data_IF_135900378173
#
_entry.id   IF_135900378173
#
_cell.length_a   1.000
_cell.length_b   1.000
_cell.length_c   1.000
_cell.angle_alpha   90.00
_cell.angle_beta   90.00
_cell.angle_gamma   90.00
#
_symmetry.space_group_name_H-M   'P 1'
#
loop_
_entity.id
_entity.type
_entity.pdbx_description
1 polymer ?
#
# COMPACT_ATOMS: atom_id res chain seq x y z
N UNK A 1 71.09 -7.98 27.24
CA UNK A 1 69.93 -9.43 27.37
C UNK A 1 68.87 -8.68 27.60
N UNK A 2 67.86 -9.21 26.68
CA UNK A 2 66.41 -8.72 27.29
C UNK A 2 65.69 -7.63 26.86
N UNK A 3 64.98 -7.44 25.20
CA UNK A 3 63.69 -8.11 25.03
C UNK A 3 62.62 -6.86 25.95
N UNK A 4 61.83 -6.26 25.42
CA UNK A 4 60.90 -7.28 24.39
C UNK A 4 59.63 -5.98 23.67
N UNK A 5 59.14 -6.11 22.54
CA UNK A 5 58.56 -5.50 21.75
C UNK A 5 57.11 -5.29 22.07
N UNK A 6 56.97 -4.17 21.85
CA UNK A 6 54.81 -3.47 22.03
C UNK A 6 54.83 -2.85 20.52
N UNK A 7 53.86 -4.11 19.57
CA UNK A 7 53.34 -3.96 18.68
C UNK A 7 52.12 -3.44 18.99
N UNK A 8 52.12 -2.17 18.48
CA UNK A 8 50.10 -1.44 18.11
C UNK A 8 49.35 -1.60 17.14
N UNK A 9 48.83 -2.81 17.68
CA UNK A 9 47.74 -3.10 16.36
C UNK A 9 46.78 -2.18 16.67
N UNK A 10 46.67 -1.19 15.67
CA UNK A 10 45.47 -0.33 15.65
C UNK A 10 44.31 -0.86 14.60
N UNK A 11 43.31 -1.64 15.51
CA UNK A 11 42.52 -2.15 14.40
C UNK A 11 41.21 -0.91 14.33
N UNK A 12 41.60 -0.68 12.95
CA UNK A 12 40.77 0.16 12.22
C UNK A 12 39.27 -0.65 11.63
N UNK A 13 38.52 -0.62 12.70
CA UNK A 13 36.71 -1.28 12.87
C UNK A 13 36.38 -0.62 11.85
N UNK A 14 36.04 -0.78 10.43
CA UNK A 14 35.19 0.39 9.46
C UNK A 14 33.90 -0.30 9.50
N UNK A 15 33.05 0.31 10.02
CA UNK A 15 31.26 0.17 9.95
C UNK A 15 31.25 0.81 9.34
N UNK A 16 30.83 -0.18 7.95
CA UNK A 16 30.44 0.41 6.97
C UNK A 16 28.92 0.07 6.80
N UNK A 17 28.32 1.16 7.81
CA UNK A 17 26.60 1.05 7.56
C UNK A 17 26.00 1.29 5.95
N UNK A 18 25.77 0.09 5.84
CA UNK A 18 25.28 -0.21 4.29
C UNK A 18 23.87 0.86 4.61
N UNK A 19 23.59 2.22 4.55
CA UNK A 19 22.19 2.72 4.22
C UNK A 19 21.84 1.76 3.28
N UNK A 20 19.91 1.72 3.39
CA UNK A 20 19.10 1.15 2.67
C UNK A 20 19.50 2.19 1.70
N UNK A 21 19.17 1.16 0.00
CA UNK A 21 18.84 1.58 -0.96
C UNK A 21 17.61 2.05 -1.27
N UNK A 22 17.30 3.32 -0.58
CA UNK A 22 15.63 3.43 -1.24
C UNK A 22 16.32 3.88 -2.81
N UNK A 23 15.38 3.04 -3.83
CA UNK A 23 15.52 3.21 -4.90
C UNK A 23 14.90 4.36 -5.14
N UNK A 24 14.89 5.40 -6.07
CA UNK A 24 14.86 6.71 -6.49
C UNK A 24 13.81 5.86 -7.42
N UNK A 25 11.98 5.71 -6.84
CA UNK A 25 10.98 5.53 -7.62
C UNK A 25 10.81 6.78 -8.32
N UNK A 26 10.80 6.91 -9.59
CA UNK A 26 10.41 8.32 -10.39
C UNK A 26 9.10 7.94 -10.84
N UNK A 27 8.36 9.01 -10.31
CA UNK A 27 6.83 8.95 -10.09
C UNK A 27 6.08 8.41 -11.62
N UNK A 28 5.57 7.29 -11.63
CA UNK A 28 4.91 6.79 -12.90
C UNK A 28 4.34 7.61 -13.67
N UNK A 29 4.56 7.60 -14.82
CA UNK A 29 3.69 8.68 -15.78
C UNK A 29 2.06 8.30 -15.38
N UNK A 30 1.47 9.27 -15.55
CA UNK A 30 -0.34 9.72 -15.55
C UNK A 30 -0.70 8.78 -14.30
N UNK A 31 0.29 8.97 -12.92
CA UNK A 31 -0.46 9.15 -11.66
C UNK A 31 -0.45 10.21 -10.78
N UNK A 32 -1.27 9.97 -10.08
CA UNK A 32 -1.10 11.15 -9.07
C UNK A 32 -0.70 10.73 -7.58
N UNK A 33 0.85 11.05 -7.40
CA UNK A 33 1.39 10.60 -5.85
C UNK A 33 0.99 11.60 -4.62
N UNK A 34 0.00 12.25 -4.73
CA UNK A 34 -0.47 13.32 -3.32
C UNK A 34 -1.51 12.93 -2.96
N UNK A 35 -2.12 11.76 -4.17
CA UNK A 35 -3.65 10.64 -3.45
C UNK A 35 -2.82 8.85 -3.29
N UNK A 36 -1.78 9.47 -2.75
CA UNK A 36 -1.04 7.88 -2.32
C UNK A 36 -1.15 8.29 -0.43
N UNK A 37 -1.69 6.99 0.18
CA UNK A 37 -1.10 7.09 1.44
C UNK A 37 -0.06 6.98 2.26
N UNK A 38 0.14 7.22 3.25
CA UNK A 38 1.43 7.90 4.16
C UNK A 38 1.30 6.40 4.78
N UNK A 39 0.11 6.03 5.40
CA UNK A 39 -0.02 5.34 6.16
C UNK A 39 0.05 3.51 5.71
N UNK A 40 1.26 3.15 6.02
CA UNK A 40 1.33 1.30 5.26
C UNK A 40 0.51 0.87 6.05
N UNK A 41 -0.21 0.41 6.93
CA UNK A 41 -1.50 -0.68 6.85
C UNK A 41 -2.90 0.19 6.36
N UNK A 42 -3.02 1.31 5.74
CA UNK A 42 -4.14 2.03 4.97
C UNK A 42 -4.48 0.77 3.57
N UNK A 43 -5.79 0.46 4.25
CA UNK A 43 -6.01 -0.77 2.78
C UNK A 43 -5.38 -2.14 2.89
N UNK A 44 -4.14 -2.12 3.48
CA UNK A 44 -3.55 -3.99 4.10
C UNK A 44 -3.63 -3.98 4.91
N UNK A 45 -4.84 -3.63 5.77
CA UNK A 45 -5.36 -4.03 7.19
C UNK A 45 -6.88 -4.20 7.68
N UNK A 46 -7.20 -4.73 7.74
CA UNK A 46 -9.03 -5.04 8.39
C UNK A 46 -9.13 -3.83 9.37
N UNK A 47 -8.15 -3.49 10.23
CA UNK A 47 -8.42 -2.31 11.02
C UNK A 47 -7.90 -0.84 10.63
N UNK A 48 -7.29 -0.68 9.23
CA UNK A 48 -7.33 0.15 8.48
C UNK A 48 -8.24 -0.14 7.15
N UNK A 49 -9.26 -0.38 6.33
CA UNK A 49 -9.69 -0.77 5.76
C UNK A 49 -9.85 1.01 4.60
N UNK A 50 -9.48 0.48 3.57
CA UNK A 50 -10.26 1.57 2.24
C UNK A 50 -11.84 1.80 2.82
N UNK A 51 -12.37 2.94 2.85
CA UNK A 51 -13.33 3.38 3.59
C UNK A 51 -14.30 3.73 2.01
N UNK A 52 -15.27 3.33 1.42
CA UNK A 52 -16.10 4.18 0.83
C UNK A 52 -17.09 3.58 0.88
N UNK A 53 -18.06 4.40 -0.29
CA UNK A 53 -19.50 4.29 -0.81
C UNK A 53 -20.36 4.52 -1.70
N UNK A 54 -21.45 4.32 -1.60
CA UNK A 54 -22.59 4.78 -2.21
C UNK A 54 -23.42 5.55 -1.87
N UNK A 55 -24.10 6.59 -2.12
CA UNK A 55 -25.41 7.15 -1.96
C UNK A 55 -26.86 6.17 -1.74
N UNK A 56 -26.76 5.75 -2.42
CA UNK A 56 -27.64 4.28 -2.76
C UNK A 56 -26.89 2.71 -1.48
N UNK A 57 -27.38 2.68 -0.66
CA UNK A 57 -26.98 1.94 0.29
C UNK A 57 -26.79 0.48 -0.49
N UNK A 58 -27.90 0.10 -1.87
CA UNK A 58 -27.21 -1.22 -2.55
C UNK A 58 -26.07 -1.08 -3.53
N UNK A 59 -25.43 -0.17 -3.69
CA UNK A 59 -23.93 0.06 -3.99
C UNK A 59 -22.90 0.27 -3.82
N UNK A 60 -23.38 -0.21 -2.42
CA UNK A 60 -21.69 -0.91 -1.99
C UNK A 60 -20.88 -1.57 -2.74
N UNK A 61 -21.09 -2.46 -2.90
CA UNK A 61 -20.15 -3.30 -4.21
C UNK A 61 -19.95 -2.70 -5.17
N UNK A 62 -20.12 -1.77 -5.82
CA UNK A 62 -19.93 -0.82 -7.06
C UNK A 62 -19.24 0.11 -6.19
N UNK A 63 -19.18 0.86 -5.51
CA UNK A 63 -18.39 1.63 -5.18
C UNK A 63 -17.08 1.01 -4.61
N UNK A 64 -16.92 -0.05 -3.66
CA UNK A 64 -15.68 -0.81 -3.84
C UNK A 64 -14.69 -1.11 -5.61
N UNK A 65 -15.40 -1.58 -6.18
CA UNK A 65 -15.31 -1.68 -7.93
C UNK A 65 -14.69 -0.15 -8.25
N UNK A 66 -15.59 0.96 -8.25
CA UNK A 66 -15.19 2.19 -8.47
C UNK A 66 -13.89 2.59 -7.73
N UNK A 67 -13.58 1.97 -7.00
CA UNK A 67 -11.82 2.95 -6.22
C UNK A 67 -10.73 1.98 -6.85
N UNK A 68 -11.58 0.52 -6.78
CA UNK A 68 -10.36 -0.49 -6.99
C UNK A 68 -9.96 0.25 -8.87
N UNK A 69 -10.68 0.14 -9.87
CA UNK A 69 -10.69 0.79 -11.13
C UNK A 69 -9.83 2.10 -11.34
N UNK A 70 -9.68 2.78 -10.15
CA UNK A 70 -8.54 3.84 -10.39
C UNK A 70 -7.38 3.70 -9.45
N UNK A 71 -7.08 2.07 -9.24
CA UNK A 71 -5.72 2.26 -8.74
C UNK A 71 -4.71 2.15 -9.75
N UNK A 72 -3.39 1.92 -9.67
CA UNK A 72 -2.72 1.81 -10.54
C UNK A 72 -1.43 1.64 -10.16
N UNK A 73 -0.40 0.49 -11.12
CA UNK A 73 0.92 -0.12 -10.44
C UNK A 73 1.98 1.10 -10.47
N UNK A 74 3.37 0.49 -10.38
CA UNK A 74 4.21 1.26 -10.75
C UNK A 74 4.81 1.55 -12.20
N UNK A 75 4.20 0.84 -13.00
CA UNK A 75 4.24 1.46 -14.45
C UNK A 75 3.20 2.67 -14.88
N UNK A 76 2.30 2.45 -13.78
CA UNK A 76 1.44 3.50 -13.91
C UNK A 76 -0.55 2.78 -14.75
N UNK A 77 0.12 1.47 -15.28
CA UNK A 77 -1.35 0.54 -15.33
C UNK A 77 -1.96 0.52 -14.67
N UNK A 78 -3.36 0.05 -14.92
CA UNK A 78 -4.37 -0.34 -14.22
C UNK A 78 -3.88 -1.67 -13.51
N UNK A 79 -4.45 -2.03 -12.23
CA UNK A 79 -4.14 -2.98 -11.41
C UNK A 79 -5.47 -3.99 -12.33
N UNK A 80 -5.20 -5.35 -12.43
CA UNK A 80 -6.47 -6.27 -11.88
C UNK A 80 -6.96 -7.06 -10.73
N UNK A 81 -7.92 -7.56 -10.39
CA UNK A 81 -8.27 -7.62 -9.13
C UNK A 81 -9.41 -8.65 -8.83
N UNK A 82 -9.83 -9.07 -8.17
CA UNK A 82 -10.58 -10.21 -7.92
C UNK A 82 -11.01 -10.07 -6.31
N UNK A 83 -12.35 -10.21 -5.82
CA UNK A 83 -12.80 -10.34 -4.39
C UNK A 83 -12.57 -11.43 -3.65
N UNK A 84 -12.08 -11.71 -2.93
CA UNK A 84 -11.83 -13.03 -2.16
C UNK A 84 -12.37 -13.37 -0.73
N UNK A 85 -13.33 -12.39 -0.78
CA UNK A 85 -13.85 -13.02 0.72
C UNK A 85 -14.58 -12.14 1.54
N UNK A 86 -15.67 -12.34 2.59
CA UNK A 86 -15.76 -11.35 3.90
C UNK A 86 -15.09 -11.65 4.59
N UNK A 87 -14.64 -10.63 5.81
CA UNK A 87 -13.01 -10.74 6.41
C UNK A 87 -13.59 -10.81 7.98
N UNK A 88 -15.11 -10.64 8.12
CA UNK A 88 -15.63 -10.26 9.43
C UNK A 88 -16.05 -8.35 9.46
N UNK A 89 -16.21 -8.46 10.76
CA UNK A 89 -16.42 -6.92 11.28
C UNK A 89 -15.39 -6.34 11.46
N UNK A 90 -15.12 -4.75 10.57
CA UNK A 90 -14.22 -4.14 11.24
C UNK A 90 -14.29 -2.98 11.94
N UNK A 91 -13.74 -2.10 12.03
CA UNK A 91 -12.96 -1.43 13.29
C UNK A 91 -14.69 -0.29 13.76
N UNK A 92 -15.66 -0.18 12.95
CA UNK A 92 -16.76 0.67 13.09
C UNK A 92 -17.85 -0.52 13.63
N UNK A 93 -17.82 -1.59 13.13
CA UNK A 93 -18.55 -3.03 12.94
C UNK A 93 -19.24 -3.68 12.08
N UNK A 94 -19.32 -2.80 11.12
CA UNK A 94 -19.53 -2.97 9.16
C UNK A 94 -18.60 -4.26 8.83
N UNK A 95 -19.12 -4.60 7.87
CA UNK A 95 -18.71 -5.89 6.81
C UNK A 95 -17.33 -5.21 6.26
N UNK A 96 -16.19 -5.80 6.12
CA UNK A 96 -14.69 -5.74 5.34
C UNK A 96 -14.77 -6.85 4.14
N UNK A 97 -14.75 -6.90 3.19
CA UNK A 97 -14.42 -6.96 1.87
C UNK A 97 -12.87 -7.15 1.58
N UNK A 98 -12.48 -8.41 1.14
CA UNK A 98 -11.16 -8.81 0.94
C UNK A 98 -10.98 -8.73 -0.91
N UNK A 99 -9.67 -7.96 -1.08
CA UNK A 99 -9.68 -8.09 -3.05
C UNK A 99 -8.03 -8.28 -2.92
N UNK A 100 -7.79 -9.60 -3.37
CA UNK A 100 -6.77 -9.74 -4.13
C UNK A 100 -6.26 -8.37 -5.29
N UNK A 101 -5.56 -8.27 -5.31
CA UNK A 101 -4.99 -7.05 -6.18
C UNK A 101 -3.44 -7.35 -7.10
N UNK A 102 -3.52 -7.91 -8.24
CA UNK A 102 -2.75 -8.22 -9.23
C UNK A 102 -1.65 -6.94 -9.93
N UNK A 103 -0.57 -6.11 -9.78
CA UNK A 103 -0.16 -5.51 -11.12
C UNK A 103 0.43 -5.94 -12.30
N UNK A 104 0.39 -5.34 -13.01
CA UNK A 104 0.81 -5.81 -14.56
C UNK A 104 2.29 -6.55 -14.38
N UNK A 105 3.51 -6.71 -13.66
CA UNK A 105 4.17 -7.52 -13.20
C UNK A 105 4.05 -8.47 -12.42
N UNK A 106 2.77 -8.71 -11.92
CA UNK A 106 2.67 -10.05 -11.18
C UNK A 106 2.73 -9.88 -9.43
N UNK A 107 3.23 -8.29 -8.91
CA UNK A 107 3.40 -8.23 -7.45
C UNK A 107 1.95 -7.92 -7.46
N UNK A 108 1.70 -8.95 -5.86
CA UNK A 108 0.19 -8.94 -5.19
C UNK A 108 -0.20 -8.19 -3.84
N UNK A 109 -1.65 -8.06 -3.77
CA UNK A 109 -1.97 -7.52 -2.20
C UNK A 109 -3.15 -7.57 -2.19
N UNK A 110 -3.64 -7.87 -0.99
CA UNK A 110 -4.58 -7.91 -0.23
C UNK A 110 -4.86 -6.51 0.21
N UNK A 111 -5.99 -6.02 -0.90
CA UNK A 111 -6.75 -4.61 -0.31
C UNK A 111 -8.05 -4.79 0.40
N UNK A 112 -8.53 -4.33 1.89
CA UNK A 112 -9.27 -4.88 2.69
C UNK A 112 -10.62 -3.06 1.99
N UNK A 113 -11.74 -3.33 2.06
CA UNK A 113 -12.43 -2.20 1.84
C UNK A 113 -13.95 -2.52 2.65
N UNK A 114 -13.99 -0.83 3.02
CA UNK A 114 -15.60 -1.44 3.95
C UNK A 114 -16.39 -0.19 2.71
N UNK A 115 -17.49 -0.78 2.40
CA UNK A 115 -18.21 -0.20 1.71
C UNK A 115 -19.63 0.02 2.32
N UNK A 116 -19.31 0.08 3.25
CA UNK A 116 -20.50 0.75 4.43
C UNK A 116 -20.34 2.66 4.54
N UNK A 117 -19.36 3.87 3.97
CA UNK A 117 -19.18 4.90 3.70
C UNK A 117 -19.89 5.56 2.64
N UNK A 118 -21.37 6.34 2.40
CA UNK A 118 -22.09 6.92 1.84
C UNK A 118 -21.16 8.09 1.25
N UNK A 119 -20.52 8.67 2.54
CA UNK A 119 -20.47 9.91 2.93
C UNK A 119 -18.62 10.33 1.85
N UNK A 120 -17.71 8.62 2.03
CA UNK A 120 -16.47 8.57 1.22
C UNK A 120 -16.80 8.54 -0.16
N UNK A 121 -16.50 9.36 -1.00
CA UNK A 121 -16.35 9.14 -2.74
C UNK A 121 -15.01 8.30 -3.18
N UNK A 122 -15.95 7.00 -3.51
CA UNK A 122 -14.48 6.32 -3.85
C UNK A 122 -13.46 6.39 -4.92
N UNK A 123 -13.70 7.17 -5.50
CA UNK A 123 -12.58 8.04 -6.58
C UNK A 123 -11.75 8.85 -5.79
N UNK A 124 -12.12 9.35 -4.60
CA UNK A 124 -11.56 10.51 -4.06
C UNK A 124 -10.39 9.97 -2.98
N UNK A 125 -10.69 8.22 -2.79
CA UNK A 125 -9.96 7.38 -1.54
C UNK A 125 -8.69 7.44 -1.96
N UNK A 126 -7.33 7.69 -1.31
CA UNK A 126 -5.87 8.06 -1.39
C UNK A 126 -6.00 6.46 -2.08
N UNK A 127 -4.74 5.89 -2.41
CA UNK A 127 -4.04 4.30 -3.00
C UNK A 127 -3.48 3.91 -2.10
N UNK A 128 -3.00 2.92 -1.52
CA UNK A 128 -2.69 2.02 -0.43
C UNK A 128 -1.03 2.03 -0.81
N UNK A 129 -0.30 2.24 0.17
CA UNK A 129 1.17 2.26 -0.42
C UNK A 129 1.57 1.28 -0.99
N UNK A 130 2.65 1.27 -2.20
CA UNK A 130 3.37 0.46 -3.22
C UNK A 130 1.85 0.15 -4.23
N UNK A 131 0.84 1.17 -4.69
CA UNK A 131 0.02 1.41 -5.95
C UNK A 131 -0.69 2.47 -5.55
N UNK A 132 -0.87 3.74 -6.61
CA UNK A 132 -0.96 4.80 -7.10
C UNK A 132 -2.47 4.92 -7.63
N UNK A 133 -2.98 6.10 -7.64
CA UNK A 133 -3.98 6.95 -8.18
C UNK A 133 -3.85 7.06 -9.61
N UNK A 134 -4.90 7.00 -10.50
CA UNK A 134 -4.76 7.57 -11.91
C UNK A 134 -5.11 9.17 -12.01
N UNK A 135 -4.43 9.66 -12.49
CA UNK A 135 -4.52 11.20 -12.52
C UNK A 135 -6.20 11.48 -13.43
#
# INVERSE_FOLDING_TARGET
MNASNLFRVVLLLSLCLSLPVFADTKVPAGVDPTQTATDADYGHTKEKPVKVGDKDPTKGPKAERAYLDTLRDDDGKPVSYNRIGNFGAGPDGHIIDGYNVETSTGKKFVIYIDMYHSENDPVKQPAPVGLWKAK
#
